data_IF_160918508202
#
_entry.id   IF_160918508202
#
_cell.length_a   1.000
_cell.length_b   1.000
_cell.length_c   1.000
_cell.angle_alpha   90.00
_cell.angle_beta   90.00
_cell.angle_gamma   90.00
#
_symmetry.space_group_name_H-M   'P 1'
#
loop_
_entity.id
_entity.type
_entity.pdbx_description
1 polymer ?
#
# COMPACT_ATOMS: atom_id res chain seq x y z
N UNK A 1 12.43 7.49 -25.39
CA UNK A 1 10.96 8.09 -25.46
C UNK A 1 9.92 8.74 -24.62
N UNK A 2 8.86 8.99 -24.96
CA UNK A 2 8.11 10.18 -24.36
C UNK A 2 7.37 9.66 -23.36
N UNK A 3 7.50 10.02 -21.97
CA UNK A 3 6.90 8.86 -20.78
C UNK A 3 5.38 9.81 -20.02
N UNK A 4 4.90 8.95 -20.01
CA UNK A 4 3.65 8.97 -18.85
C UNK A 4 3.15 8.25 -17.41
N UNK A 5 2.84 9.14 -16.62
CA UNK A 5 2.20 8.40 -15.52
C UNK A 5 0.58 8.04 -15.40
N UNK A 6 -0.14 7.06 -14.87
CA UNK A 6 -0.93 7.05 -15.09
C UNK A 6 -1.10 6.16 -13.06
N UNK A 7 -1.84 7.08 -12.25
CA UNK A 7 -2.70 6.74 -11.18
C UNK A 7 -3.82 6.83 -11.04
N UNK A 8 -4.56 5.66 -9.92
CA UNK A 8 -5.71 5.57 -10.05
C UNK A 8 -6.75 6.42 -9.28
N UNK A 9 -6.37 6.92 -8.60
CA UNK A 9 -6.60 8.50 -7.87
C UNK A 9 -5.87 9.48 -7.04
N UNK A 10 -5.77 10.56 -7.13
CA UNK A 10 -5.27 11.26 -5.84
C UNK A 10 -6.54 11.67 -4.88
N UNK A 11 -7.17 11.51 -3.87
CA UNK A 11 -7.62 11.57 -3.31
C UNK A 11 -7.65 11.57 -1.70
N UNK A 12 -6.85 11.02 -1.22
CA UNK A 12 -6.17 10.34 0.38
C UNK A 12 -4.71 10.43 -0.33
N UNK A 13 -4.29 10.36 1.29
CA UNK A 13 -2.78 10.31 0.93
C UNK A 13 -2.43 8.72 1.59
N UNK A 14 -1.51 7.82 1.17
CA UNK A 14 -1.75 6.28 1.24
C UNK A 14 -0.16 5.94 0.21
N UNK A 15 0.26 4.42 0.76
CA UNK A 15 1.12 3.77 0.04
C UNK A 15 1.03 3.85 -0.89
N UNK A 16 -0.01 3.96 -1.62
CA UNK A 16 -0.15 3.84 -3.66
C UNK A 16 0.35 5.17 -4.17
N UNK A 17 -0.15 6.03 -3.55
CA UNK A 17 0.47 7.88 -3.73
C UNK A 17 1.97 8.05 -3.70
N UNK A 18 1.87 7.49 -2.34
CA UNK A 18 3.40 7.38 -2.29
C UNK A 18 4.50 6.72 -3.26
N UNK A 19 4.56 5.45 -3.42
CA UNK A 19 4.87 4.76 -4.88
C UNK A 19 4.49 5.81 -6.31
N UNK A 20 3.26 6.15 -6.54
CA UNK A 20 3.28 7.30 -7.32
C UNK A 20 4.08 8.00 -7.59
N UNK A 21 4.29 9.01 -6.03
CA UNK A 21 5.33 10.19 -5.98
C UNK A 21 6.62 9.69 -6.41
N UNK A 22 6.99 8.76 -5.31
CA UNK A 22 8.76 8.13 -6.11
C UNK A 22 8.87 7.94 -7.50
N UNK A 23 7.62 7.20 -8.44
CA UNK A 23 7.55 7.05 -9.54
C UNK A 23 7.74 8.20 -10.62
N UNK A 24 7.14 9.30 -10.24
CA UNK A 24 7.28 11.00 -10.70
C UNK A 24 8.87 11.52 -10.45
N UNK A 25 9.28 10.84 -9.38
CA UNK A 25 10.74 11.51 -9.00
C UNK A 25 11.61 10.43 -10.20
N UNK A 26 11.23 9.49 -10.86
CA UNK A 26 11.86 8.83 -11.81
C UNK A 26 11.79 9.86 -12.96
N UNK A 27 10.78 9.99 -13.55
CA UNK A 27 10.63 10.89 -14.54
C UNK A 27 9.95 12.41 -14.05
N UNK A 28 10.61 13.16 -14.21
CA UNK A 28 10.54 14.20 -13.71
C UNK A 28 9.39 15.20 -14.95
N UNK A 29 9.73 14.59 -16.12
CA UNK A 29 9.34 15.27 -17.47
C UNK A 29 8.02 15.00 -17.50
N UNK A 30 7.20 13.55 -16.84
CA UNK A 30 6.01 13.33 -17.39
C UNK A 30 4.77 13.49 -16.51
N UNK A 31 3.84 13.86 -17.27
CA UNK A 31 2.87 14.25 -16.62
C UNK A 31 2.09 13.26 -16.14
N UNK A 32 1.26 13.56 -15.45
CA UNK A 32 -0.02 12.42 -14.54
C UNK A 32 -0.86 12.51 -14.66
N UNK A 33 -1.59 10.84 -14.94
CA UNK A 33 -3.21 10.88 -15.48
C UNK A 33 -3.47 10.45 -14.45
N UNK A 34 -4.68 10.60 -13.78
CA UNK A 34 -5.76 10.09 -12.68
C UNK A 34 -7.33 10.00 -13.47
N UNK A 35 -7.88 9.41 -12.68
CA UNK A 35 -9.50 9.83 -12.63
C UNK A 35 -9.62 10.50 -11.42
N UNK A 36 -9.23 10.95 -10.23
CA UNK A 36 -9.94 12.03 -9.89
C UNK A 36 -8.89 12.85 -8.63
N UNK A 37 -8.78 13.41 -8.84
CA UNK A 37 -7.97 14.70 -8.07
C UNK A 37 -8.27 15.50 -6.32
N UNK A 38 -7.82 15.25 -5.76
CA UNK A 38 -8.15 16.85 -4.50
C UNK A 38 -6.52 16.97 -4.39
N UNK A 39 -6.77 18.67 -3.40
CA UNK A 39 -5.56 18.99 -3.51
C UNK A 39 -4.92 18.82 -2.22
N UNK A 40 -5.78 18.11 -1.11
CA UNK A 40 -5.72 17.03 0.15
C UNK A 40 -5.07 16.00 -0.17
N UNK A 41 -5.42 15.13 -1.32
CA UNK A 41 -5.18 13.87 -1.38
C UNK A 41 -3.56 13.70 -2.18
N UNK A 42 -3.15 14.55 -2.85
CA UNK A 42 -2.61 14.77 -3.81
C UNK A 42 -0.70 14.76 -3.33
N UNK A 43 -0.29 13.96 -3.54
CA UNK A 43 1.56 14.23 -2.53
C UNK A 43 2.34 15.46 -2.72
N UNK A 44 2.84 16.18 -2.02
CA UNK A 44 3.48 16.91 -2.31
C UNK A 44 4.69 17.40 -3.42
N UNK A 45 5.17 16.26 -3.88
CA UNK A 45 6.36 15.93 -5.30
C UNK A 45 5.53 16.05 -6.32
N UNK A 46 4.07 15.58 -6.03
CA UNK A 46 3.48 15.90 -7.27
C UNK A 46 2.55 16.95 -7.97
N UNK A 47 2.78 18.32 -6.56
CA UNK A 47 1.58 19.12 -6.52
C UNK A 47 2.07 20.37 -7.55
N UNK A 48 3.60 20.45 -8.02
CA UNK A 48 3.97 21.06 -9.41
C UNK A 48 4.05 20.35 -10.65
N UNK A 49 3.16 19.41 -10.77
CA UNK A 49 3.44 18.07 -11.78
C UNK A 49 1.89 18.90 -12.73
N UNK A 50 1.93 18.65 -13.97
CA UNK A 50 1.07 18.23 -15.09
C UNK A 50 0.19 17.36 -14.87
N UNK A 51 -1.36 17.51 -13.89
CA UNK A 51 -2.27 16.57 -14.03
C UNK A 51 -3.48 16.51 -14.62
N UNK A 52 -3.60 15.37 -15.76
CA UNK A 52 -4.66 15.68 -16.70
C UNK A 52 -5.42 14.57 -15.78
N UNK A 53 -6.82 14.66 -15.30
CA UNK A 53 -8.02 14.23 -14.57
C UNK A 53 -9.02 13.37 -15.95
N UNK A 54 -9.32 12.31 -15.84
CA UNK A 54 -10.64 11.54 -16.49
C UNK A 54 -11.99 12.48 -16.52
N UNK A 55 -13.08 12.61 -17.63
CA UNK A 55 -14.09 13.67 -18.08
C UNK A 55 -14.92 13.03 -16.26
N UNK A 56 -14.92 12.68 -15.12
CA UNK A 56 -15.37 12.10 -13.88
C UNK A 56 -15.35 13.11 -13.35
N UNK A 57 -14.06 13.67 -13.47
CA UNK A 57 -13.89 14.53 -12.24
C UNK A 57 -14.36 16.28 -11.88
N UNK A 58 -15.02 16.37 -13.45
CA UNK A 58 -16.26 17.82 -14.00
C UNK A 58 -17.13 17.23 -13.08
N UNK A 59 -17.79 16.05 -12.43
CA UNK A 59 -19.35 15.61 -12.02
C UNK A 59 -19.03 16.17 -10.43
N UNK A 60 -19.95 17.22 -10.24
CA UNK A 60 -19.87 17.53 -8.56
C UNK A 60 -19.87 16.55 -7.96
N UNK A 61 -18.87 16.57 -6.58
CA UNK A 61 -18.88 15.67 -5.60
C UNK A 61 -17.56 14.53 -6.17
N UNK A 62 -17.81 14.19 -7.30
CA UNK A 62 -17.23 13.14 -7.50
C UNK A 62 -15.95 12.41 -6.82
N UNK A 63 -14.98 13.63 -6.87
CA UNK A 63 -13.84 13.44 -5.52
C UNK A 63 -14.22 12.70 -4.86
N UNK A 64 -14.71 13.08 -3.73
CA UNK A 64 -15.39 12.56 -2.60
C UNK A 64 -16.52 11.06 -2.39
N UNK A 65 -17.10 10.84 -3.48
CA UNK A 65 -17.94 9.85 -3.88
C UNK A 65 -17.56 9.11 -5.08
N UNK A 66 -16.05 9.06 -5.14
CA UNK A 66 -15.40 8.05 -6.02
C UNK A 66 -16.01 6.67 -6.38
N UNK A 67 -15.90 6.07 -5.16
CA UNK A 67 -15.94 4.51 -5.03
C UNK A 67 -17.49 4.18 -5.72
N UNK A 68 -18.03 5.28 -5.88
CA UNK A 68 -19.88 4.68 -6.72
C UNK A 68 -19.70 4.82 -7.92
N UNK A 69 -18.49 5.04 -8.61
CA UNK A 69 -18.45 5.68 -9.80
C UNK A 69 -18.18 3.95 -10.76
N UNK A 70 -18.14 3.42 -9.96
CA UNK A 70 -17.01 1.39 -10.49
C UNK A 70 -17.68 1.33 -11.98
N UNK A 71 -19.05 1.38 -11.69
CA UNK A 71 -19.81 1.07 -13.18
C UNK A 71 -19.21 2.01 -14.61
N UNK A 72 -19.03 3.22 -14.25
CA UNK A 72 -18.21 4.07 -15.30
C UNK A 72 -16.84 4.04 -15.33
N UNK A 73 -15.95 3.21 -14.53
CA UNK A 73 -14.59 3.38 -14.48
C UNK A 73 -13.99 2.63 -15.95
N UNK A 74 -14.58 1.86 -16.65
CA UNK A 74 -14.39 1.31 -17.87
C UNK A 74 -14.18 2.29 -18.99
N UNK A 75 -15.10 3.30 -19.07
CA UNK A 75 -15.16 4.69 -19.49
C UNK A 75 -14.46 5.78 -19.38
N UNK A 76 -14.64 5.94 -18.36
CA UNK A 76 -13.49 7.55 -17.70
C UNK A 76 -11.89 6.93 -18.09
N UNK A 77 -11.63 5.58 -18.00
CA UNK A 77 -10.34 4.98 -17.83
C UNK A 77 -9.91 5.43 -19.16
N UNK A 78 -10.61 4.26 -20.09
CA UNK A 78 -10.33 5.06 -21.51
C UNK A 78 -10.68 6.44 -22.44
N UNK A 79 -10.90 7.10 -21.51
CA UNK A 79 -10.98 8.66 -22.28
C UNK A 79 -9.59 9.52 -21.33
N UNK A 80 -8.84 8.76 -21.37
CA UNK A 80 -7.18 9.07 -20.64
C UNK A 80 -6.63 8.97 -22.14
N UNK A 81 -6.76 10.27 -22.84
CA UNK A 81 -5.14 10.56 -23.74
C UNK A 81 -3.97 10.86 -23.54
N UNK A 82 -3.36 9.39 -24.10
CA UNK A 82 -2.02 8.71 -23.90
C UNK A 82 -1.45 8.71 -25.21
N UNK A 83 -2.42 9.41 -26.20
CA UNK A 83 -1.50 9.50 -27.58
C UNK A 83 -0.23 9.96 -27.53
N UNK A 84 0.65 9.32 -28.44
CA UNK A 84 2.02 9.85 -28.62
C UNK A 84 2.96 9.27 -27.35
N UNK A 85 2.79 8.41 -26.27
CA UNK A 85 3.18 7.97 -25.36
C UNK A 85 4.14 6.56 -25.59
N UNK A 86 5.16 6.74 -25.70
CA UNK A 86 5.83 5.21 -26.05
C UNK A 86 6.09 4.62 -24.67
N UNK A 87 6.18 4.95 -23.53
CA UNK A 87 6.20 4.49 -22.30
C UNK A 87 5.64 5.15 -21.33
N UNK A 88 4.40 4.05 -20.82
CA UNK A 88 2.87 4.52 -19.58
C UNK A 88 3.67 3.58 -18.70
N UNK A 89 3.85 4.37 -17.31
CA UNK A 89 3.84 3.25 -16.26
C UNK A 89 2.63 4.08 -15.21
N UNK A 90 1.97 2.78 -14.91
CA UNK A 90 0.65 2.66 -14.91
C UNK A 90 1.26 2.22 -13.19
N UNK A 91 0.46 2.78 -12.13
CA UNK A 91 0.37 2.62 -10.44
C UNK A 91 -0.47 2.51 -10.03
N UNK A 92 -1.55 0.83 -9.56
CA UNK A 92 -2.62 0.84 -10.29
C UNK A 92 -3.31 -0.04 -8.76
N UNK A 93 -4.06 0.19 -8.16
CA UNK A 93 -5.04 -0.59 -7.28
C UNK A 93 -6.44 -0.54 -7.77
N UNK A 94 -6.89 -0.35 -8.71
CA UNK A 94 -8.22 0.04 -9.14
C UNK A 94 -8.18 -0.80 -11.01
N UNK A 95 -8.79 0.43 -11.74
CA UNK A 95 -9.06 0.25 -13.17
C UNK A 95 -7.99 0.85 -14.28
N UNK A 96 -7.42 1.57 -13.36
CA UNK A 96 -6.71 2.70 -14.39
C UNK A 96 -5.20 1.53 -15.60
N UNK A 97 -5.36 0.34 -15.18
CA UNK A 97 -4.36 -0.58 -16.35
C UNK A 97 -5.38 -1.04 -17.33
N UNK A 98 -6.56 -0.08 -17.12
CA UNK A 98 -7.43 -0.30 -18.48
C UNK A 98 -7.27 1.15 -19.38
N UNK A 99 -6.05 1.75 -19.60
CA UNK A 99 -5.84 2.81 -20.13
C UNK A 99 -5.40 2.47 -21.73
N UNK A 100 -6.37 2.99 -23.02
CA UNK A 100 -5.95 2.93 -24.29
C UNK A 100 -4.27 3.31 -24.71
N UNK A 101 -3.84 2.65 -25.28
CA UNK A 101 -2.57 3.46 -25.90
C UNK A 101 -2.19 3.12 -27.26
N UNK A 102 -1.79 3.80 -27.70
CA UNK A 102 -0.81 3.67 -29.26
C UNK A 102 -0.50 2.34 -29.24
N UNK A 103 -0.41 1.89 -30.80
CA UNK A 103 0.28 0.62 -31.35
C UNK A 103 1.81 1.04 -31.37
N UNK A 104 2.16 -0.24 -30.57
CA UNK A 104 3.90 -0.30 -29.94
C UNK A 104 4.27 0.43 -28.46
N UNK A 105 3.41 1.01 -28.38
CA UNK A 105 3.61 1.96 -27.00
C UNK A 105 3.61 0.66 -26.25
N UNK A 106 4.55 0.93 -24.73
CA UNK A 106 4.44 -0.47 -23.68
C UNK A 106 4.05 0.21 -22.71
N UNK A 107 3.35 -0.60 -22.06
CA UNK A 107 2.54 -0.43 -20.80
C UNK A 107 3.12 -1.53 -19.55
N UNK A 108 4.26 -0.57 -18.61
CA UNK A 108 4.15 -1.23 -17.10
C UNK A 108 2.87 -1.07 -16.00
N UNK A 109 2.74 -2.23 -15.69
CA UNK A 109 1.89 -1.51 -14.43
C UNK A 109 2.03 -2.22 -13.17
N UNK A 110 2.23 -1.39 -12.41
CA UNK A 110 3.08 -1.68 -11.22
C UNK A 110 1.96 -1.93 -10.05
N UNK A 111 1.15 -2.89 -9.91
CA UNK A 111 0.01 -3.41 -9.34
C UNK A 111 -0.14 -3.79 -7.86
N UNK A 112 -0.39 -2.77 -7.33
CA UNK A 112 -0.78 -2.79 -5.71
C UNK A 112 -1.64 -3.81 -5.36
N UNK A 113 -2.50 -4.15 -6.30
CA UNK A 113 -3.27 -5.09 -5.95
C UNK A 113 -4.35 -5.52 -7.26
N UNK A 114 -5.18 -6.44 -7.39
CA UNK A 114 -5.90 -6.84 -8.41
C UNK A 114 -7.06 -6.16 -7.20
N UNK A 115 -8.28 -5.59 -7.82
CA UNK A 115 -9.40 -4.90 -7.91
C UNK A 115 -9.66 -6.06 -6.77
N UNK A 116 -9.67 -5.72 -4.86
CA UNK A 116 -10.14 -6.36 -3.99
C UNK A 116 -11.34 -7.20 -3.90
N UNK A 117 -12.36 -5.96 -4.35
CA UNK A 117 -13.69 -5.91 -4.51
C UNK A 117 -14.59 -6.67 -5.35
N UNK A 118 -13.87 -7.05 -6.56
CA UNK A 118 -14.06 -7.57 -7.75
C UNK A 118 -14.02 -9.05 -7.62
N UNK A 119 -12.77 -9.26 -7.36
CA UNK A 119 -12.11 -10.66 -6.93
C UNK A 119 -11.92 -11.15 -5.55
N UNK A 120 -10.85 -11.03 -4.79
CA UNK A 120 -10.90 -11.29 -3.59
C UNK A 120 -12.08 -11.43 -2.40
N UNK A 121 -12.40 -10.10 -2.06
CA UNK A 121 -13.14 -9.56 -1.33
C UNK A 121 -14.89 -9.07 -1.66
N UNK A 122 -15.18 -9.89 -2.64
CA UNK A 122 -16.55 -9.48 -3.23
C UNK A 122 -17.86 -9.51 -2.65
N UNK A 123 -17.97 -10.49 -1.55
CA UNK A 123 -18.97 -10.57 -1.02
C UNK A 123 -18.75 -9.52 0.25
N UNK A 124 -17.35 -10.11 1.23
CA UNK A 124 -17.43 -8.80 2.22
C UNK A 124 -17.94 -7.68 1.57
N UNK A 125 -17.60 -7.16 0.87
CA UNK A 125 -17.29 -5.37 0.50
C UNK A 125 -19.14 -5.45 -0.55
N UNK A 126 -19.96 -6.55 -0.88
CA UNK A 126 -20.81 -5.98 -1.17
C UNK A 126 -21.81 -6.18 0.36
N UNK A 127 -21.75 -6.86 0.92
CA UNK A 127 -22.71 -6.59 2.47
C UNK A 127 -21.95 -5.47 3.26
N UNK A 128 -21.29 -4.47 3.03
CA UNK A 128 -21.00 -3.17 3.92
C UNK A 128 -21.59 -2.02 2.78
N UNK A 129 -22.81 -2.67 1.90
CA UNK A 129 -23.26 -1.83 1.19
C UNK A 129 -24.66 -1.67 1.61
N UNK A 130 -25.26 -0.35 1.37
CA UNK A 130 -26.71 -0.49 1.24
C UNK A 130 -27.60 -1.49 0.58
N UNK A 131 -29.16 -1.39 0.45
CA UNK A 131 -29.31 -3.05 -0.14
C UNK A 131 -29.73 -2.58 -1.98
N UNK A 132 -30.07 -1.17 -2.01
CA UNK A 132 -29.97 -0.33 -3.38
C UNK A 132 -28.72 -0.40 -3.99
N UNK A 133 -27.90 -0.07 -3.51
CA UNK A 133 -26.06 0.28 -3.68
C UNK A 133 -25.62 -1.36 -4.42
N UNK A 134 -26.10 -1.87 -3.26
CA UNK A 134 -25.78 -3.53 -3.39
C UNK A 134 -26.15 -4.32 -4.54
N UNK A 135 -27.24 -3.86 -4.82
CA UNK A 135 -27.85 -4.38 -6.01
C UNK A 135 -27.56 -4.10 -7.43
N UNK A 136 -27.31 -3.02 -7.48
CA UNK A 136 -26.34 -2.33 -8.40
C UNK A 136 -25.02 -2.81 -8.77
N UNK A 137 -24.37 -2.68 -7.70
CA UNK A 137 -23.12 -3.38 -7.06
C UNK A 137 -22.87 -4.93 -8.09
N UNK A 138 -23.71 -5.69 -7.93
CA UNK A 138 -24.13 -7.06 -8.18
C UNK A 138 -24.27 -7.16 -9.89
N UNK A 139 -25.17 -6.19 -10.58
CA UNK A 139 -25.55 -6.22 -11.39
C UNK A 139 -24.91 -6.05 -12.32
N UNK A 140 -23.74 -4.98 -12.13
CA UNK A 140 -22.62 -4.60 -12.54
C UNK A 140 -21.02 -5.35 -12.63
N UNK A 141 -21.05 -5.64 -11.68
CA UNK A 141 -19.68 -6.53 -11.09
C UNK A 141 -19.08 -7.26 -12.18
N UNK A 142 -20.09 -8.16 -12.91
CA UNK A 142 -19.57 -8.99 -13.61
C UNK A 142 -19.24 -8.71 -15.27
N UNK A 143 -19.68 -7.76 -15.01
CA UNK A 143 -19.29 -6.70 -16.65
C UNK A 143 -17.93 -6.21 -16.41
N UNK A 144 -17.51 -5.31 -15.32
CA UNK A 144 -16.99 -4.67 -14.64
C UNK A 144 -15.65 -5.45 -14.70
N UNK A 145 -15.60 -6.68 -14.13
CA UNK A 145 -14.66 -7.63 -13.56
C UNK A 145 -14.03 -7.95 -15.14
N UNK A 146 -14.91 -8.56 -16.11
CA UNK A 146 -14.68 -9.07 -17.60
C UNK A 146 -13.76 -8.37 -18.16
N UNK A 147 -13.90 -6.71 -18.30
CA UNK A 147 -13.63 -5.73 -18.75
C UNK A 147 -11.97 -5.64 -18.02
N UNK A 148 -11.75 -5.62 -16.56
CA UNK A 148 -11.00 -5.45 -15.75
C UNK A 148 -9.84 -6.63 -16.35
N UNK A 149 -10.37 -8.10 -16.52
CA UNK A 149 -9.51 -8.98 -16.68
C UNK A 149 -8.66 -9.08 -18.37
N UNK A 150 -9.73 -8.03 -19.64
CA UNK A 150 -9.26 -7.80 -20.76
C UNK A 150 -8.69 -6.91 -20.39
N UNK A 151 -8.28 -5.73 -19.64
CA UNK A 151 -7.55 -4.77 -19.67
C UNK A 151 -6.40 -5.39 -19.14
N UNK A 152 -6.35 -5.98 -18.42
CA UNK A 152 -4.71 -6.97 -17.83
C UNK A 152 -4.24 -7.55 -18.99
N UNK A 153 -5.27 -7.96 -19.92
CA UNK A 153 -4.68 -9.04 -20.72
C UNK A 153 -3.77 -7.95 -22.13
N UNK A 154 -3.73 -6.52 -22.02
CA UNK A 154 -3.17 -5.09 -22.98
C UNK A 154 -2.47 -4.82 -22.43
N UNK A 155 -2.32 -5.14 -20.75
CA UNK A 155 -0.94 -4.86 -20.03
C UNK A 155 0.79 -5.02 -20.94
N UNK A 156 2.00 -5.01 -21.04
CA UNK A 156 3.10 -5.02 -21.69
C UNK A 156 3.31 -6.06 -20.69
N UNK A 157 3.90 -5.18 -19.33
CA UNK A 157 4.44 -5.79 -18.29
C UNK A 157 3.94 -5.73 -17.18
N UNK A 158 3.90 -6.60 -16.29
CA UNK A 158 3.22 -5.88 -14.54
C UNK A 158 4.58 -6.70 -13.59
N UNK A 159 5.16 -5.35 -12.89
CA UNK A 159 5.39 -5.33 -11.66
C UNK A 159 4.30 -5.56 -9.99
N UNK A 160 4.89 -6.67 -9.47
CA UNK A 160 4.01 -6.48 -8.15
C UNK A 160 4.22 -5.90 -7.00
N UNK A 161 3.75 -5.39 -5.97
CA UNK A 161 4.42 -4.91 -4.74
C UNK A 161 4.82 -6.27 -3.83
N UNK A 162 4.52 -6.97 -4.30
CA UNK A 162 4.71 -8.56 -3.30
C UNK A 162 4.80 -9.37 -4.00
N UNK A 163 5.49 -10.95 -3.32
CA UNK A 163 5.04 -11.88 -3.65
C UNK A 163 3.46 -12.26 -3.79
N UNK A 164 2.95 -12.07 -2.82
CA UNK A 164 1.35 -12.52 -2.72
C UNK A 164 0.53 -11.59 -3.79
N UNK A 165 0.98 -10.43 -4.21
CA UNK A 165 0.07 -10.02 -5.27
C UNK A 165 0.66 -10.75 -6.44
N UNK A 166 2.13 -10.93 -6.64
CA UNK A 166 2.22 -11.71 -7.92
C UNK A 166 1.44 -13.05 -8.42
N UNK A 167 0.99 -13.69 -6.95
CA UNK A 167 0.31 -15.07 -7.04
C UNK A 167 -1.15 -14.49 -7.49
N UNK A 168 -1.46 -13.05 -6.65
CA UNK A 168 -3.12 -12.78 -7.47
C UNK A 168 -2.94 -12.35 -8.85
N UNK A 169 -1.93 -11.94 -9.33
CA UNK A 169 -2.15 -11.54 -10.71
C UNK A 169 -2.04 -12.57 -11.43
N UNK A 170 -1.54 -13.51 -11.29
CA UNK A 170 -1.07 -15.09 -11.81
C UNK A 170 -2.70 -15.66 -11.79
N UNK A 171 -3.56 -16.00 -10.70
CA UNK A 171 -4.75 -16.25 -10.27
C UNK A 171 -5.48 -15.77 -10.87
N UNK A 172 -5.36 -14.23 -11.44
CA UNK A 172 -6.80 -14.04 -11.65
C UNK A 172 -6.89 -13.16 -13.12
N UNK A 173 -5.84 -12.81 -13.48
CA UNK A 173 -5.08 -12.71 -14.64
C UNK A 173 -4.55 -13.42 -15.45
N UNK A 174 -4.53 -14.88 -15.13
CA UNK A 174 -3.55 -15.12 -16.24
C UNK A 174 -2.12 -15.06 -16.37
N UNK A 175 -1.45 -13.62 -15.71
CA UNK A 175 -0.16 -12.83 -15.97
C UNK A 175 0.77 -13.28 -15.01
N UNK A 176 1.63 -13.61 -16.24
CA UNK A 176 3.20 -13.52 -15.27
C UNK A 176 3.80 -12.16 -14.76
N UNK A 177 4.22 -11.76 -14.04
CA UNK A 177 5.02 -11.07 -13.28
C UNK A 177 6.11 -10.51 -12.26
N UNK A 178 6.71 -9.21 -12.03
CA UNK A 178 7.82 -9.43 -11.53
C UNK A 178 8.02 -8.58 -10.08
N UNK A 179 8.38 -9.39 -9.03
CA UNK A 179 8.13 -8.96 -7.69
C UNK A 179 9.06 -7.65 -7.78
N UNK A 180 8.42 -6.12 -7.57
CA UNK A 180 9.20 -5.17 -6.84
C UNK A 180 8.69 -4.37 -5.58
N UNK A 181 9.18 -4.60 -4.67
CA UNK A 181 8.80 -4.24 -3.44
C UNK A 181 8.79 -2.91 -3.12
N UNK A 182 7.65 -1.89 -2.74
CA UNK A 182 7.27 -0.43 -2.71
C UNK A 182 8.42 0.00 -1.79
N UNK A 183 8.65 1.51 -2.18
CA UNK A 183 9.70 2.19 -1.51
C UNK A 183 9.23 2.59 -0.27
N UNK A 184 10.00 2.65 0.96
CA UNK A 184 9.75 3.18 2.01
C UNK A 184 10.88 4.11 2.65
N UNK A 185 10.57 4.84 3.37
CA UNK A 185 11.06 6.07 3.71
C UNK A 185 12.02 5.92 5.37
N UNK A 186 13.14 4.84 4.99
CA UNK A 186 13.67 3.92 5.51
C UNK A 186 14.52 5.24 6.80
N UNK A 187 14.94 6.31 5.68
CA UNK A 187 15.95 7.25 6.45
C UNK A 187 15.19 8.14 7.82
N UNK A 188 13.74 8.39 7.43
CA UNK A 188 13.27 8.78 8.73
C UNK A 188 13.09 7.71 9.61
N UNK A 189 12.93 6.87 9.73
CA UNK A 189 13.49 6.02 10.90
C UNK A 189 14.77 5.78 11.22
N UNK A 190 15.91 6.25 10.84
CA UNK A 190 17.36 6.13 10.76
C UNK A 190 17.64 7.63 12.00
N UNK A 191 16.70 8.67 10.66
CA UNK A 191 16.84 9.75 12.24
C UNK A 191 16.33 9.78 13.45
N UNK A 192 15.11 8.95 13.57
CA UNK A 192 14.80 8.92 14.55
C UNK A 192 15.59 8.41 16.07
N UNK A 193 15.97 7.02 15.28
CA UNK A 193 16.88 6.22 15.61
C UNK A 193 18.20 6.89 16.76
N UNK A 194 18.42 7.50 15.56
CA UNK A 194 19.75 8.62 16.19
C UNK A 194 19.20 9.86 16.90
N UNK A 195 17.97 10.17 17.52
CA UNK A 195 17.80 11.15 18.39
C UNK A 195 17.57 10.59 19.83
N UNK A 196 17.50 8.99 19.38
CA UNK A 196 18.07 8.29 20.91
C UNK A 196 16.39 8.20 22.18
N UNK A 197 15.27 8.68 21.17
CA UNK A 197 14.17 9.05 22.35
C UNK A 197 13.98 7.54 23.13
N UNK A 198 13.81 7.84 24.23
CA UNK A 198 13.09 6.54 25.10
C UNK A 198 11.69 6.00 24.37
N UNK A 199 12.03 4.36 24.52
CA UNK A 199 11.05 3.93 24.59
C UNK A 199 9.87 3.63 25.64
N UNK A 200 8.49 4.20 25.16
CA UNK A 200 7.35 4.47 26.10
C UNK A 200 6.20 1.97 25.98
N UNK A 201 6.17 2.47 27.28
CA UNK A 201 5.27 1.46 27.52
C UNK A 201 3.85 1.25 26.45
N UNK A 202 3.71 1.13 25.78
CA UNK A 202 2.85 0.84 24.99
C UNK A 202 2.88 0.26 23.54
N UNK A 203 1.82 -0.52 22.94
CA UNK A 203 1.15 -1.25 21.47
C UNK A 203 0.95 0.05 20.67
N UNK A 204 1.61 -0.04 19.45
CA UNK A 204 1.05 0.83 18.38
C UNK A 204 0.02 -0.20 17.18
N UNK A 205 -1.05 0.70 17.25
CA UNK A 205 -1.75 0.24 15.68
C UNK A 205 -1.74 1.50 14.82
N UNK A 206 -1.17 1.62 13.72
CA UNK A 206 -1.19 2.46 12.48
C UNK A 206 -2.12 2.27 11.28
N UNK A 207 -2.89 3.24 10.74
CA UNK A 207 -3.52 3.02 9.82
C UNK A 207 -4.67 2.98 9.48
N UNK A 208 -5.59 3.12 8.51
CA UNK A 208 -7.38 3.49 8.40
C UNK A 208 -7.50 2.23 9.13
N UNK A 209 -8.71 2.71 10.16
CA UNK A 209 -9.82 2.44 10.96
C UNK A 209 -11.24 1.25 10.09
N UNK A 210 -10.41 0.46 9.32
CA UNK A 210 -11.57 -0.17 8.56
C UNK A 210 -11.33 -2.18 8.51
N UNK A 211 -12.52 -2.35 8.36
CA UNK A 211 -13.37 -4.12 8.70
C UNK A 211 -11.62 -4.99 8.79
N UNK A 212 -11.30 -4.83 7.26
CA UNK A 212 -9.73 -5.71 7.21
C UNK A 212 -8.72 -5.55 8.22
N UNK A 213 -8.56 -4.69 8.63
CA UNK A 213 -7.29 -3.96 9.46
C UNK A 213 -7.46 -4.57 10.72
N UNK A 214 -8.64 -5.09 11.10
CA UNK A 214 -9.17 -6.03 12.58
C UNK A 214 -8.35 -5.15 13.76
N UNK A 215 -8.27 -4.00 13.77
CA UNK A 215 -7.85 -3.42 14.91
C UNK A 215 -8.87 -3.81 16.43
N UNK A 216 -10.14 -4.22 15.89
CA UNK A 216 -10.61 -5.46 17.29
C UNK A 216 -10.17 -5.98 17.68
N UNK A 217 -9.23 -6.81 17.26
CA UNK A 217 -8.29 -8.08 17.66
C UNK A 217 -7.35 -7.22 18.59
N UNK A 218 -6.59 -6.07 18.49
CA UNK A 218 -5.52 -5.24 18.97
C UNK A 218 -6.14 -4.72 20.24
N UNK A 219 -7.55 -4.11 20.46
CA UNK A 219 -7.71 -3.76 21.55
C UNK A 219 -8.35 -4.42 22.40
N UNK A 220 -9.31 -5.77 21.48
CA UNK A 220 -9.89 -6.62 22.89
C UNK A 220 -8.55 -7.70 23.33
N UNK A 221 -7.20 -7.83 22.91
CA UNK A 221 -6.18 -8.19 23.51
C UNK A 221 -5.68 -7.29 24.35
N UNK A 222 -5.08 -6.32 24.07
CA UNK A 222 -4.67 -5.43 24.82
C UNK A 222 -5.62 -5.12 26.53
N UNK A 223 -6.99 -5.09 26.00
CA UNK A 223 -7.74 -4.42 27.19
C UNK A 223 -7.72 -5.96 28.03
N UNK A 224 -8.06 -7.51 27.52
CA UNK A 224 -7.41 -8.75 28.36
C UNK A 224 -6.37 -8.73 29.26
N UNK A 225 -5.24 -8.00 28.74
CA UNK A 225 -3.84 -8.12 28.96
C UNK A 225 -3.68 -7.26 30.34
N UNK A 226 -4.27 -6.21 30.31
CA UNK A 226 -4.24 -4.73 30.41
C UNK A 226 -3.06 -4.13 29.80
N UNK A 227 -3.09 -4.13 29.11
CA UNK A 227 -1.67 -3.17 28.09
C UNK A 227 -2.16 -2.37 27.27
N UNK A 228 -1.14 -1.12 27.24
CA UNK A 228 -1.38 0.38 26.65
C UNK A 228 -1.70 0.11 24.97
N UNK A 229 -2.34 0.48 24.64
CA UNK A 229 -2.54 0.63 22.91
C UNK A 229 -2.93 2.04 22.62
N UNK A 230 -1.61 2.38 21.74
CA UNK A 230 -2.50 3.93 21.60
C UNK A 230 -2.74 3.18 19.21
N UNK A 231 -3.76 4.52 19.33
CA UNK A 231 -4.57 3.94 18.02
C UNK A 231 -4.25 5.11 16.58
N UNK A 232 -3.32 5.02 16.13
CA UNK A 232 -2.93 6.53 14.70
C UNK A 232 -3.74 6.30 13.53
N UNK A 233 -4.94 6.98 12.99
CA UNK A 233 -5.62 6.96 12.63
C UNK A 233 -7.11 7.14 12.20
N UNK A 234 -7.77 7.29 11.60
CA UNK A 234 -9.12 7.53 11.54
C UNK A 234 -9.81 6.49 10.36
N UNK A 235 -11.31 6.55 10.26
CA UNK A 235 -11.79 5.39 9.49
C UNK A 235 -13.39 5.37 9.68
N UNK A 236 -14.48 4.67 8.89
CA UNK A 236 -15.89 4.16 9.10
C UNK A 236 -15.71 3.46 10.79
N UNK A 237 -14.82 2.20 11.04
CA UNK A 237 -14.81 1.47 12.16
C UNK A 237 -14.34 2.61 13.68
N UNK A 238 -14.20 3.84 13.62
CA UNK A 238 -13.80 4.39 14.43
C UNK A 238 -14.79 4.47 15.79
N UNK A 239 -16.12 4.61 15.77
CA UNK A 239 -16.59 4.46 16.66
C UNK A 239 -17.13 3.10 17.36
N UNK A 240 -17.41 2.18 16.49
CA UNK A 240 -17.56 0.96 16.52
C UNK A 240 -16.31 0.58 17.43
N UNK A 241 -14.78 0.77 17.43
CA UNK A 241 -13.73 0.74 17.81
C UNK A 241 -13.60 1.33 19.54
N UNK A 242 -14.01 2.64 19.19
CA UNK A 242 -14.02 3.37 20.85
C UNK A 242 -14.88 2.96 21.68
N UNK A 243 -15.90 2.40 21.03
CA UNK A 243 -17.24 1.68 22.49
C UNK A 243 -16.67 0.21 22.36
N UNK A 244 -15.51 -0.58 21.64
CA UNK A 244 -14.85 -1.63 22.47
C UNK A 244 -13.92 -1.19 23.27
N UNK A 245 -13.10 0.02 23.39
CA UNK A 245 -11.90 0.31 23.95
C UNK A 245 -11.93 0.44 24.85
N UNK A 246 -11.25 -0.12 26.09
CA UNK A 246 -10.94 -0.09 27.64
C UNK A 246 -10.35 1.23 28.34
N UNK A 247 -9.44 1.23 29.59
CA UNK A 247 -8.87 2.61 29.71
C UNK A 247 -7.84 2.57 28.78
N UNK A 248 -7.06 1.69 29.19
CA UNK A 248 -5.88 1.47 28.56
C UNK A 248 -5.76 1.93 26.76
N UNK A 249 -6.83 2.19 25.99
CA UNK A 249 -6.93 1.96 24.70
C UNK A 249 -6.63 3.46 24.61
N UNK A 250 -5.86 3.94 23.89
CA UNK A 250 -5.70 6.08 23.59
C UNK A 250 -6.06 5.78 21.80
N UNK A 251 -6.87 6.52 21.24
CA UNK A 251 -6.82 6.93 19.88
C UNK A 251 -6.51 8.20 19.75
N UNK A 252 -5.43 8.30 18.76
CA UNK A 252 -4.78 9.84 18.49
C UNK A 252 -5.45 10.33 17.10
N UNK A 253 -6.17 9.52 16.82
CA UNK A 253 -6.67 10.08 15.58
C UNK A 253 -5.43 10.39 14.25
N UNK A 254 -6.15 11.70 13.08
CA UNK A 254 -5.08 11.24 12.55
C UNK A 254 -3.85 12.31 12.69
N UNK A 255 -2.85 11.47 12.86
CA UNK A 255 -1.48 12.24 12.83
C UNK A 255 -0.62 12.42 11.31
N UNK A 256 0.02 13.63 11.37
CA UNK A 256 0.94 13.85 10.65
C UNK A 256 2.13 13.21 10.60
N UNK A 257 2.88 13.66 9.00
CA UNK A 257 3.72 12.01 9.28
C UNK A 257 4.73 12.46 10.43
N UNK A 258 5.16 13.69 11.00
CA UNK A 258 6.23 13.53 11.74
C UNK A 258 5.59 12.86 13.26
N UNK A 259 4.48 13.13 13.58
CA UNK A 259 3.83 12.76 14.92
C UNK A 259 3.89 11.15 14.71
N UNK A 260 3.23 10.53 13.26
CA UNK A 260 3.52 9.21 13.09
C UNK A 260 4.77 8.31 13.61
N UNK A 261 5.40 9.04 12.82
CA UNK A 261 6.78 8.63 12.77
C UNK A 261 7.73 8.83 14.28
N UNK A 262 7.20 9.91 15.13
CA UNK A 262 7.75 9.67 16.59
C UNK A 262 6.56 8.77 17.52
N UNK A 263 5.42 7.73 17.01
CA UNK A 263 5.16 7.03 17.58
C UNK A 263 5.00 5.86 17.84
N UNK A 264 5.72 5.37 16.26
CA UNK A 264 6.83 4.34 15.57
C UNK A 264 8.39 4.15 16.70
N UNK A 265 8.75 5.54 16.66
CA UNK A 265 9.75 5.20 17.79
C UNK A 265 9.91 4.77 19.04
N UNK A 266 8.50 5.29 19.29
CA UNK A 266 8.61 5.48 21.04
C UNK A 266 7.45 4.03 21.69
N UNK A 267 7.15 3.17 20.60
CA UNK A 267 6.26 1.93 20.75
C UNK A 267 6.97 0.90 20.96
N UNK A 268 7.04 0.22 22.53
CA UNK A 268 7.41 -1.38 22.23
C UNK A 268 7.29 -2.31 21.22
N UNK A 269 6.30 -2.43 20.43
CA UNK A 269 6.21 -3.08 19.47
C UNK A 269 5.04 -2.64 18.20
N UNK A 270 4.97 -2.73 16.98
CA UNK A 270 3.54 -2.57 16.31
C UNK A 270 3.11 -3.52 16.25
N UNK A 271 1.43 -3.37 16.36
CA UNK A 271 0.29 -4.96 16.12
C UNK A 271 0.20 -4.54 15.01
N UNK A 272 -0.15 -5.15 13.99
CA UNK A 272 -0.16 -5.57 12.33
C UNK A 272 -1.16 -6.52 12.38
N UNK A 273 -2.41 -5.81 12.61
CA UNK A 273 -3.96 -7.33 12.62
C UNK A 273 -4.06 -7.82 11.22
N UNK A 274 -4.00 -7.46 10.43
CA UNK A 274 -4.77 -6.65 8.65
C UNK A 274 -3.56 -8.40 7.84
N UNK A 275 -4.85 -8.66 7.27
CA UNK A 275 -3.99 -9.34 5.98
C UNK A 275 -4.00 -8.41 5.07
N UNK A 276 -2.69 -8.04 4.42
CA UNK A 276 -2.58 -7.01 4.09
C UNK A 276 -1.27 -7.65 2.55
N UNK A 277 -1.68 -7.25 1.19
CA UNK A 277 -1.25 -7.31 0.09
C UNK A 277 0.34 -6.99 0.26
N UNK A 278 1.11 -6.32 1.37
CA UNK A 278 2.12 -5.82 1.56
C UNK A 278 3.10 -5.60 2.80
N UNK A 279 2.56 -4.37 3.51
CA UNK A 279 2.38 -3.92 4.71
C UNK A 279 3.28 -2.93 5.27
N UNK A 280 3.03 -1.71 4.42
CA UNK A 280 4.63 -0.52 4.89
C UNK A 280 4.67 0.07 6.15
N UNK A 281 3.67 -0.02 6.66
CA UNK A 281 3.70 0.31 7.96
C UNK A 281 4.45 -0.31 9.08
N UNK A 282 4.56 -2.02 8.98
CA UNK A 282 5.08 -2.39 9.69
C UNK A 282 6.59 -1.97 8.93
N UNK A 283 7.68 -2.12 7.94
CA UNK A 283 8.52 -1.65 7.84
C UNK A 283 8.74 -0.31 8.21
N UNK A 284 8.01 0.82 8.51
CA UNK A 284 8.08 1.84 9.00
C UNK A 284 8.64 1.70 10.34
N UNK A 285 7.81 1.24 11.15
CA UNK A 285 8.19 0.94 12.64
C UNK A 285 9.32 -0.33 12.64
N UNK A 286 9.83 -1.19 11.81
CA UNK A 286 10.90 -1.65 11.77
C UNK A 286 12.64 -0.72 11.34
N UNK A 287 11.89 0.11 10.58
CA UNK A 287 12.86 1.47 9.83
C UNK A 287 13.72 2.23 11.27
N UNK A 288 12.63 1.84 12.35
CA UNK A 288 12.67 2.72 13.85
C UNK A 288 13.42 1.57 14.69
N UNK A 289 13.87 0.41 14.16
CA UNK A 289 14.05 -0.47 15.20
C UNK A 289 13.18 -0.99 16.17
N UNK A 290 11.73 -1.01 15.77
CA UNK A 290 10.27 -1.84 16.46
C UNK A 290 10.25 -2.81 15.72
N UNK A 291 10.15 -3.83 16.68
CA UNK A 291 9.50 -5.03 16.29
C UNK A 291 7.95 -4.64 16.06
N UNK A 292 7.53 -5.79 15.18
CA UNK A 292 6.07 -6.35 14.22
C UNK A 292 5.29 -7.49 15.21
N UNK A 293 4.46 -7.00 15.72
CA UNK A 293 3.54 -8.62 16.11
C UNK A 293 2.64 -8.61 14.58
N UNK A 294 2.41 -9.53 13.94
CA UNK A 294 1.83 -9.21 12.73
C UNK A 294 0.71 -10.73 12.80
N UNK A 295 -0.39 -10.48 11.97
CA UNK A 295 -0.86 -11.88 11.56
C UNK A 295 0.06 -12.30 10.16
N UNK A 296 0.35 -14.08 10.61
CA UNK A 296 1.05 -14.51 9.73
C UNK A 296 1.05 -14.73 8.29
N UNK A 297 0.35 -14.25 8.02
CA UNK A 297 -0.42 -14.19 6.24
C UNK A 297 0.09 -13.04 5.41
N UNK A 298 -0.20 -13.40 3.70
CA UNK A 298 -0.13 -12.50 2.95
C UNK A 298 1.33 -11.57 3.06
N UNK A 299 1.04 -10.35 2.84
CA UNK A 299 2.69 -8.98 2.40
C UNK A 299 3.24 -9.29 4.13
N UNK A 300 2.68 -9.54 5.28
CA UNK A 300 3.81 -10.11 6.56
C UNK A 300 4.59 -11.20 6.63
N UNK A 301 5.06 -11.97 5.77
CA UNK A 301 5.38 -13.36 5.38
C UNK A 301 6.82 -12.11 4.77
N UNK A 302 6.60 -11.32 3.99
CA UNK A 302 7.66 -10.84 3.06
C UNK A 302 8.24 -9.53 4.10
N UNK A 303 7.39 -8.65 4.61
CA UNK A 303 7.75 -7.33 5.44
C UNK A 303 8.55 -7.69 6.89
N UNK A 304 8.22 -9.14 7.29
CA UNK A 304 9.01 -9.08 9.13
C UNK A 304 9.70 -10.58 8.84
N UNK A 305 10.39 -11.37 9.79
CA UNK A 305 10.98 -12.39 10.21
C UNK A 305 10.73 -12.47 11.53
N UNK A 306 9.50 -13.58 11.31
CA UNK A 306 9.38 -13.98 12.36
C UNK A 306 9.65 -14.92 13.49
N UNK A 307 10.77 -14.97 12.90
CA UNK A 307 12.41 -15.68 13.45
C UNK A 307 13.56 -15.87 13.01
N UNK A 308 14.21 -16.64 13.74
CA UNK A 308 15.73 -16.08 12.43
C UNK A 308 16.35 -17.17 11.62
N UNK A 309 16.94 -17.06 10.88
CA UNK A 309 16.87 -17.56 9.69
C UNK A 309 18.10 -17.35 9.43
N UNK A 310 18.95 -18.11 8.41
CA UNK A 310 20.70 -17.72 8.19
C UNK A 310 20.40 -16.41 6.86
N UNK A 311 19.12 -15.55 6.75
CA UNK A 311 19.36 -14.36 6.42
C UNK A 311 19.42 -13.25 7.06
N UNK A 312 19.40 -13.53 8.80
CA UNK A 312 19.15 -12.78 9.68
C UNK A 312 18.44 -12.60 10.83
N UNK A 313 18.61 -12.29 12.20
CA UNK A 313 17.75 -11.96 13.15
C UNK A 313 15.90 -12.17 12.84
N UNK A 314 15.34 -12.59 14.18
CA UNK A 314 13.88 -11.78 13.72
C UNK A 314 13.71 -10.93 14.23
N UNK A 315 12.88 -10.13 13.10
CA UNK A 315 12.53 -8.62 13.80
C UNK A 315 10.86 -8.47 13.87
N UNK A 316 9.86 -9.91 14.60
CA UNK A 316 8.98 -9.74 14.91
C UNK A 316 7.98 -11.32 15.57
N UNK A 317 7.60 -11.03 16.14
CA UNK A 317 6.47 -12.17 16.00
C UNK A 317 5.40 -12.52 15.22
N UNK A 318 4.92 -13.48 14.50
CA UNK A 318 3.65 -14.31 13.82
C UNK A 318 2.52 -14.55 14.89
N UNK A 319 1.36 -14.20 14.86
CA UNK A 319 0.17 -14.96 15.51
C UNK A 319 -0.53 -15.34 13.97
N UNK A 320 -1.09 -17.39 14.27
CA UNK A 320 -1.44 -17.64 13.40
C UNK A 320 -2.90 -17.35 13.01
N UNK A 321 -3.29 -16.70 13.45
CA UNK A 321 -5.29 -17.10 13.84
C UNK A 321 -5.71 -15.27 13.84
N UNK A 322 -6.52 -14.90 13.07
CA UNK A 322 -6.89 -13.70 13.49
C UNK A 322 -8.11 -13.85 14.28
N UNK A 323 -7.89 -14.39 15.80
CA UNK A 323 -8.66 -14.34 16.96
C UNK A 323 -7.84 -13.60 17.64
N UNK A 324 -8.80 -13.21 19.01
CA UNK A 324 -8.24 -12.86 20.28
C UNK A 324 -6.99 -13.51 20.69
N UNK A 325 -7.42 -14.35 21.40
CA UNK A 325 -6.26 -15.50 21.82
C UNK A 325 -5.22 -16.04 21.31
N UNK A 326 -5.16 -15.90 19.63
CA UNK A 326 -3.74 -16.17 19.28
C UNK A 326 -2.51 -15.01 19.12
N UNK A 327 -3.90 -13.48 18.90
CA UNK A 327 -3.09 -11.86 19.03
C UNK A 327 -2.73 -11.88 20.79
N UNK A 328 -3.34 -12.27 21.83
CA UNK A 328 -3.01 -12.42 22.77
C UNK A 328 -1.38 -13.53 23.29
N UNK A 329 -1.72 -14.64 22.38
CA UNK A 329 -0.39 -15.24 22.10
C UNK A 329 0.66 -14.84 21.48
N UNK A 330 0.66 -14.17 20.60
CA UNK A 330 1.80 -13.13 19.84
C UNK A 330 1.78 -12.46 20.77
N UNK A 331 1.48 -11.41 21.48
CA UNK A 331 2.09 -10.54 22.35
C UNK A 331 2.86 -10.93 23.46
N UNK A 332 2.22 -12.00 24.02
CA UNK A 332 3.02 -12.92 24.63
C UNK A 332 4.44 -13.10 25.21
N UNK A 333 4.25 -13.89 23.59
CA UNK A 333 5.37 -14.82 22.87
C UNK A 333 6.88 -13.47 22.78
N UNK A 334 6.15 -12.12 22.19
CA UNK A 334 6.90 -10.91 22.29
C UNK A 334 7.00 -10.52 23.04
N UNK A 335 6.68 -10.73 24.55
CA UNK A 335 7.40 -9.99 26.03
C UNK A 335 8.09 -10.91 26.37
N UNK A 336 7.66 -12.43 26.40
CA UNK A 336 8.75 -13.34 26.39
C UNK A 336 10.45 -13.44 26.11
N UNK A 337 10.42 -12.47 24.79
CA UNK A 337 11.22 -12.57 24.18
C UNK A 337 12.73 -11.00 23.53
N UNK A 338 11.08 -9.86 24.12
CA UNK A 338 11.53 -8.65 23.77
C UNK A 338 13.01 -8.39 23.71
N UNK A 339 13.79 -8.64 24.89
CA UNK A 339 15.48 -8.46 24.91
C UNK A 339 16.01 -9.36 23.34
N UNK A 340 15.72 -9.84 22.96
CA UNK A 340 16.22 -10.58 22.12
C UNK A 340 15.84 -9.90 20.47
N UNK A 341 15.32 -8.92 20.00
CA UNK A 341 14.55 -8.13 19.31
C UNK A 341 16.10 -6.82 19.18
N UNK A 342 16.81 -6.88 18.46
CA UNK A 342 18.30 -6.11 18.55
C UNK A 342 17.20 -5.26 17.34
N UNK A 343 17.19 -4.07 17.94
CA UNK A 343 16.83 -2.64 17.10
C UNK A 343 17.51 -2.09 15.84
N UNK A 344 19.12 -2.23 16.25
CA UNK A 344 19.48 -2.02 15.19
C UNK A 344 19.59 -3.19 13.88
N UNK A 345 19.49 -4.38 14.54
CA UNK A 345 19.07 -5.54 13.11
C UNK A 345 17.57 -5.34 12.70
N UNK A 346 16.64 -4.74 13.19
CA UNK A 346 15.73 -4.95 12.63
C UNK A 346 15.42 -3.44 11.62
N UNK A 347 15.73 -2.62 12.20
CA UNK A 347 15.96 -1.57 11.27
C UNK A 347 17.35 -1.88 9.62
N UNK A 348 18.10 -2.35 10.02
CA UNK A 348 18.59 -2.97 8.86
C UNK A 348 17.94 -3.39 7.72
N UNK A 349 17.27 -4.47 8.43
CA UNK A 349 16.55 -5.38 7.53
C UNK A 349 15.39 -4.13 6.77
N UNK A 350 14.88 -3.73 7.56
CA UNK A 350 13.79 -2.57 6.60
C UNK A 350 14.68 -1.53 5.41
N UNK A 351 15.54 -1.71 5.76
CA UNK A 351 16.80 -0.69 4.69
C UNK A 351 16.75 -1.07 3.56
N UNK A 352 16.26 -2.79 3.78
CA UNK A 352 16.30 -3.73 1.86
C UNK A 352 15.24 -3.36 1.36
N UNK A 353 14.05 -2.52 1.63
CA UNK A 353 13.09 -1.96 1.12
C UNK A 353 13.19 -0.49 1.31
N UNK A 354 14.32 0.16 0.82
CA UNK A 354 13.97 2.02 1.07
C UNK A 354 14.08 2.15 -0.57
N UNK A 355 13.74 3.64 -0.50
CA UNK A 355 13.41 4.13 -2.14
C UNK A 355 14.80 4.01 -2.91
N UNK A 356 16.08 3.99 -2.52
CA UNK A 356 16.74 3.58 -3.77
C UNK A 356 16.81 2.15 -4.44
N UNK A 357 16.33 1.36 -3.25
CA UNK A 357 16.31 -0.09 -3.94
C UNK A 357 14.97 -0.41 -4.84
N UNK A 358 13.88 0.47 -4.35
CA UNK A 358 13.43 1.07 -5.26
C UNK A 358 13.16 1.14 -6.78
N UNK A 359 13.78 2.45 -6.92
CA UNK A 359 14.32 3.21 -7.94
C UNK A 359 15.63 2.49 -8.89
N UNK A 360 16.46 1.71 -8.23
CA UNK A 360 17.63 1.06 -8.95
C UNK A 360 16.78 -0.52 -9.45
N UNK A 361 15.99 -0.86 -8.99
CA UNK A 361 15.30 -2.05 -8.96
C UNK A 361 13.95 -1.69 -10.12
N UNK A 362 13.60 -0.43 -10.78
CA UNK A 362 12.57 -0.27 -11.44
C UNK A 362 13.35 0.09 -12.64
N UNK A 363 14.45 1.03 -12.41
CA UNK A 363 15.27 1.22 -13.71
C UNK A 363 15.90 0.02 -14.37
N UNK A 364 16.69 -0.77 -13.49
CA UNK A 364 17.09 -2.24 -14.31
C UNK A 364 15.73 -2.99 -14.71
N UNK A 365 14.96 -3.31 -14.36
CA UNK A 365 13.43 -3.65 -14.93
C UNK A 365 13.09 -3.21 -16.49
N UNK A 366 13.27 -1.58 -15.99
CA UNK A 366 12.99 -0.98 -17.24
C UNK A 366 14.08 -1.24 -18.41
N UNK A 367 15.19 -1.68 -18.21
CA UNK A 367 16.57 -2.16 -19.28
C UNK A 367 16.40 -3.10 -19.31
N UNK A 368 15.91 -4.11 -18.82
CA UNK A 368 15.55 -4.97 -19.42
C UNK A 368 14.67 -5.71 -20.33
N UNK A 369 13.28 -4.96 -20.32
CA UNK A 369 12.42 -4.59 -20.95
C UNK A 369 12.17 -4.37 -22.33
N UNK A 370 12.86 -3.19 -22.43
CA UNK A 370 12.93 -1.94 -23.27
C UNK A 370 14.05 -1.89 -24.41
N UNK A 371 14.58 -2.00 -25.28
CA UNK A 371 15.26 -2.14 -26.43
C UNK A 371 16.01 -0.61 -26.00
N UNK A 372 17.45 -0.71 -26.18
CA UNK A 372 18.28 0.49 -25.43
C UNK A 372 18.12 1.81 -25.80
N UNK A 373 17.79 1.56 -27.40
CA UNK A 373 17.34 3.24 -28.56
C UNK A 373 15.64 3.24 -27.80
N UNK A 374 15.43 2.65 -26.93
CA UNK A 374 13.59 3.50 -26.63
C UNK A 374 14.19 3.83 -25.27
N UNK A 375 15.26 3.62 -24.68
CA UNK A 375 15.27 4.08 -23.08
C UNK A 375 14.60 5.31 -22.70
N UNK A 376 14.05 5.67 -21.82
CA UNK A 376 13.95 7.52 -21.60
C UNK A 376 14.94 7.46 -20.86
N UNK A 377 15.69 9.35 -21.07
CA UNK A 377 16.92 9.81 -20.55
C UNK A 377 16.75 9.46 -19.53
N UNK A 378 15.59 9.31 -18.52
CA UNK A 378 16.19 9.30 -17.27
C UNK A 378 16.52 7.53 -16.65
N UNK A 379 16.38 7.00 -17.63
CA UNK A 379 17.03 5.85 -17.59
C UNK A 379 18.20 5.69 -17.65
N UNK A 380 19.25 6.05 -19.02
CA UNK A 380 20.32 6.45 -19.81
C UNK A 380 21.31 7.06 -18.68
N UNK A 381 20.34 8.15 -17.67
CA UNK A 381 21.60 8.92 -16.76
C UNK A 381 21.68 7.91 -15.61
N UNK A 382 22.50 7.23 -15.60
CA UNK A 382 22.42 6.40 -14.39
C UNK A 382 23.05 4.56 -14.53
N UNK A 383 23.39 4.50 -15.92
CA UNK A 383 24.17 3.09 -16.29
C UNK A 383 25.93 3.41 -15.92
N UNK A 384 26.41 4.33 -15.57
CA UNK A 384 27.94 4.38 -15.19
C UNK A 384 28.35 4.05 -13.67
#
# INVERSE_FOLDING_TARGET
MRTALVHHWLVTRGGGERVAEVLAGIFPSAPVFTLFQRPAGTPRGLRNREILTSPLQRVPMASRFHRHFLPLYPWAVEQLDLRGYGLVVVSDSGPVKGVRLDDGAVQVCYCHAPMRYLWDDYEGYAASMSAPVRAAFRATAGRVRRWDYNAAQRVTHFLANSRNVQARIQKFYGRDSTVLYPPIDTWRGAEWMAKKVPEEDFYLHAGRLVPYKRVDLAIAACNRLGRRLRIAGGGPEEAKLRAMAGPTVEFLGELDTEQLWAQYARCRALLFCALEDFGMVALEAESCGRAVIAFGEGGSLETMRGHATAAGPATGVWFEEQTMESMIAGIQQFEAREQHFDPSAIATFARGFDIEHFVTGFKQFLRSVLPRQDWPQEIEDGAH
#
